data_IF_456346671767
#
_entry.id   IF_456346671767
#
_cell.length_a   1.000
_cell.length_b   1.000
_cell.length_c   1.000
_cell.angle_alpha   90.00
_cell.angle_beta   90.00
_cell.angle_gamma   90.00
#
_symmetry.space_group_name_H-M   'P 1'
#
loop_
_entity.id
_entity.type
_entity.pdbx_description
1 polymer ?
#
# COMPACT_ATOMS: atom_id res chain seq x y z
N UNK A 1 -23.24 17.20 -23.39
CA UNK A 1 -24.21 17.44 -22.35
C UNK A 1 -25.72 17.84 -23.32
N UNK A 2 -26.29 17.34 -22.75
CA UNK A 2 -28.23 17.55 -23.15
C UNK A 2 -28.76 18.17 -22.36
N UNK A 3 -29.60 19.29 -22.82
CA UNK A 3 -30.21 20.20 -22.35
C UNK A 3 -32.00 19.85 -22.91
N UNK A 4 -32.91 19.94 -21.68
CA UNK A 4 -34.13 19.49 -22.31
C UNK A 4 -34.56 20.87 -22.50
N UNK A 5 -35.14 21.00 -23.99
CA UNK A 5 -35.80 22.12 -23.99
C UNK A 5 -37.51 22.35 -24.03
N UNK A 6 -37.88 20.72 -23.47
CA UNK A 6 -39.20 20.61 -23.41
C UNK A 6 -39.66 21.34 -21.91
N UNK A 7 -39.01 21.43 -21.00
CA UNK A 7 -38.85 22.17 -19.73
C UNK A 7 -38.50 23.54 -19.39
N UNK A 8 -37.49 23.76 -20.51
CA UNK A 8 -37.16 25.04 -20.10
C UNK A 8 -37.39 25.86 -21.75
N UNK A 9 -37.80 26.90 -22.85
CA UNK A 9 -38.03 27.54 -23.66
C UNK A 9 -36.71 28.05 -23.44
N UNK A 10 -35.98 28.49 -22.84
CA UNK A 10 -34.74 29.40 -23.28
C UNK A 10 -33.19 28.43 -23.55
N UNK A 11 -32.83 28.44 -24.45
CA UNK A 11 -32.14 28.22 -25.37
C UNK A 11 -30.58 27.97 -23.90
N UNK A 12 -30.20 27.07 -23.92
CA UNK A 12 -28.92 26.92 -22.80
C UNK A 12 -27.72 26.35 -24.04
N UNK A 13 -26.70 27.51 -23.37
CA UNK A 13 -25.31 26.87 -24.66
C UNK A 13 -25.52 27.32 -25.67
N UNK A 14 -26.56 28.22 -26.21
CA UNK A 14 -26.44 28.60 -27.49
C UNK A 14 -26.40 27.89 -27.81
N UNK A 15 -27.65 26.63 -28.40
CA UNK A 15 -27.98 25.53 -28.78
C UNK A 15 -29.44 25.51 -29.18
N UNK A 16 -29.97 24.78 -30.60
CA UNK A 16 -31.52 24.92 -30.67
C UNK A 16 -31.78 23.38 -30.38
N UNK A 17 -30.81 22.40 -30.68
CA UNK A 17 -31.19 20.81 -30.32
C UNK A 17 -31.05 20.56 -28.89
N UNK A 18 -30.09 21.52 -27.91
CA UNK A 18 -29.69 21.38 -27.06
C UNK A 18 -28.63 20.14 -26.70
N UNK A 19 -28.54 19.86 -27.70
CA UNK A 19 -26.69 18.46 -27.87
C UNK A 19 -26.19 19.49 -28.05
N UNK A 20 -24.70 19.52 -27.11
CA UNK A 20 -23.59 19.73 -27.24
C UNK A 20 -22.68 18.93 -26.62
N UNK A 21 -21.17 19.02 -27.23
CA UNK A 21 -19.94 17.89 -27.18
C UNK A 21 -19.00 18.98 -25.92
N UNK A 22 -18.63 18.15 -24.83
CA UNK A 22 -17.29 18.62 -24.42
C UNK A 22 -15.98 18.39 -24.75
N UNK A 23 -15.44 19.63 -25.61
CA UNK A 23 -14.18 19.32 -26.47
C UNK A 23 -13.03 19.94 -25.87
N UNK A 24 -13.13 20.87 -24.63
CA UNK A 24 -11.46 21.54 -24.12
C UNK A 24 -12.06 21.60 -22.78
N UNK A 25 -11.51 21.74 -21.59
CA UNK A 25 -11.23 21.87 -20.23
C UNK A 25 -10.02 22.08 -19.44
N UNK A 26 -10.09 23.83 -18.92
CA UNK A 26 -9.00 23.74 -18.37
C UNK A 26 -9.30 24.14 -17.03
N UNK A 27 -8.77 23.91 -15.91
CA UNK A 27 -8.77 24.07 -14.69
C UNK A 27 -8.06 24.84 -13.93
N UNK A 28 -8.44 25.92 -12.95
CA UNK A 28 -7.81 26.75 -12.37
C UNK A 28 -8.32 27.38 -10.75
N UNK A 29 -8.85 28.03 -10.14
CA UNK A 29 -9.86 28.55 -9.18
C UNK A 29 -10.86 28.31 -9.57
N UNK A 30 -11.51 28.50 -11.19
CA UNK A 30 -12.77 28.15 -11.77
C UNK A 30 -12.31 27.16 -12.90
N UNK A 31 -12.30 26.05 -13.14
CA UNK A 31 -12.87 25.65 -14.79
C UNK A 31 -13.73 26.22 -15.53
N UNK A 32 -13.07 26.14 -16.52
CA UNK A 32 -13.38 26.59 -18.47
C UNK A 32 -14.19 25.58 -19.05
N UNK A 33 -15.30 25.27 -19.24
CA UNK A 33 -15.04 24.03 -20.57
C UNK A 33 -15.54 24.65 -21.20
N UNK A 34 -14.99 24.32 -22.83
CA UNK A 34 -15.44 24.68 -23.97
C UNK A 34 -16.51 23.91 -24.72
N UNK A 35 -17.82 24.06 -24.76
CA UNK A 35 -18.44 22.89 -25.98
C UNK A 35 -18.69 23.36 -26.96
N UNK A 36 -18.70 22.45 -28.49
CA UNK A 36 -19.37 22.38 -29.48
C UNK A 36 -20.68 22.26 -29.49
N UNK A 37 -21.36 23.05 -30.01
CA UNK A 37 -22.59 22.72 -30.72
C UNK A 37 -22.41 22.15 -31.90
N UNK A 38 -23.18 21.13 -32.52
CA UNK A 38 -23.15 20.13 -33.60
C UNK A 38 -24.21 20.04 -33.89
N UNK A 39 -25.30 21.27 -33.66
CA UNK A 39 -26.76 21.53 -34.47
C UNK A 39 -25.93 22.40 -36.05
N UNK A 40 -26.94 21.88 -37.11
CA UNK A 40 -26.45 22.20 -38.40
C UNK A 40 -27.59 23.77 -38.40
N UNK A 41 -28.17 24.01 -37.39
CA UNK A 41 -29.01 25.79 -37.47
C UNK A 41 -28.31 26.61 -36.46
N UNK A 42 -26.56 26.48 -36.54
CA UNK A 42 -26.05 27.76 -36.12
C UNK A 42 -26.00 28.90 -36.64
N UNK A 43 -25.93 29.91 -36.26
CA UNK A 43 -26.50 31.32 -37.14
C UNK A 43 -25.89 32.64 -36.86
N UNK A 44 -24.91 32.16 -35.70
CA UNK A 44 -23.68 33.40 -35.36
C UNK A 44 -24.71 34.14 -34.68
N UNK A 45 -25.98 34.34 -34.46
CA UNK A 45 -26.57 35.65 -33.99
C UNK A 45 -27.42 35.40 -32.61
N UNK A 46 -27.79 34.20 -32.47
CA UNK A 46 -28.35 33.29 -31.84
C UNK A 46 -28.12 32.16 -31.44
N UNK A 47 -27.55 31.80 -32.13
CA UNK A 47 -26.69 30.06 -31.50
C UNK A 47 -25.47 30.42 -32.20
N UNK A 48 -24.35 29.58 -31.57
CA UNK A 48 -22.77 29.71 -32.19
C UNK A 48 -22.65 27.82 -31.73
N UNK A 49 -21.45 27.89 -32.60
CA UNK A 49 -20.86 27.03 -32.90
C UNK A 49 -19.92 26.28 -31.59
N UNK A 50 -19.25 27.54 -30.39
CA UNK A 50 -19.07 27.25 -29.48
C UNK A 50 -19.39 27.64 -28.32
N UNK A 51 -19.15 27.59 -27.65
CA UNK A 51 -19.62 28.13 -26.30
C UNK A 51 -18.52 27.47 -24.73
N UNK A 52 -18.65 28.59 -24.03
CA UNK A 52 -16.95 28.49 -22.80
C UNK A 52 -18.49 28.64 -21.71
N UNK A 53 -18.43 27.27 -20.44
CA UNK A 53 -18.83 27.78 -19.36
C UNK A 53 -17.65 27.93 -18.60
N UNK A 54 -18.19 28.58 -17.71
CA UNK A 54 -17.18 28.85 -16.16
C UNK A 54 -18.05 28.17 -14.33
N UNK A 55 -17.18 26.74 -14.11
CA UNK A 55 -18.15 25.91 -13.30
C UNK A 55 -16.72 26.30 -12.02
N UNK A 56 -17.88 25.79 -10.89
CA UNK A 56 -16.47 25.65 -9.71
C UNK A 56 -16.90 24.62 -9.08
N UNK A 57 -16.14 23.90 -8.44
CA UNK A 57 -17.00 22.70 -7.13
C UNK A 57 -18.08 23.72 -6.24
N UNK A 58 -17.50 24.60 -5.85
CA UNK A 58 -17.84 25.45 -4.51
C UNK A 58 -19.10 26.32 -4.99
N UNK A 59 -19.69 26.32 -6.14
CA UNK A 59 -20.76 27.32 -6.16
C UNK A 59 -21.49 26.68 -6.86
N UNK A 60 -22.87 26.62 -6.37
CA UNK A 60 -23.96 26.24 -7.62
C UNK A 60 -24.52 27.06 -8.66
N UNK A 61 -23.32 28.11 -9.30
CA UNK A 61 -23.60 28.74 -10.44
C UNK A 61 -22.78 28.10 -10.98
N UNK A 62 -23.17 28.49 -12.63
CA UNK A 62 -22.48 28.46 -13.97
C UNK A 62 -22.73 29.65 -14.76
N UNK A 63 -21.06 30.64 -14.78
CA UNK A 63 -21.56 31.66 -16.33
C UNK A 63 -21.56 30.73 -17.41
N UNK A 64 -21.97 31.38 -18.71
CA UNK A 64 -21.63 30.97 -19.85
C UNK A 64 -21.51 32.05 -21.07
N UNK A 65 -20.86 32.39 -22.06
CA UNK A 65 -20.17 32.74 -23.03
C UNK A 65 -20.04 32.48 -24.00
N UNK A 66 -20.97 33.27 -25.07
CA UNK A 66 -20.73 31.96 -26.58
C UNK A 66 -19.09 32.40 -26.85
N UNK A 67 -18.71 32.28 -27.83
CA UNK A 67 -18.07 31.94 -29.31
C UNK A 67 -16.73 30.78 -28.03
N UNK A 68 -16.14 32.52 -26.85
CA UNK A 68 -14.75 32.44 -26.27
C UNK A 68 -14.54 32.52 -24.84
N UNK A 69 -13.88 31.65 -23.82
CA UNK A 69 -14.37 32.30 -22.77
C UNK A 69 -13.58 33.57 -22.53
N UNK A 70 -14.16 34.38 -21.84
CA UNK A 70 -13.47 35.75 -21.52
C UNK A 70 -12.26 36.01 -20.11
N UNK A 71 -11.60 36.87 -20.39
CA UNK A 71 -10.79 37.47 -18.85
C UNK A 71 -11.79 37.71 -17.63
N UNK A 72 -11.68 37.18 -16.49
CA UNK A 72 -12.73 37.51 -15.01
C UNK A 72 -13.97 36.65 -15.27
N UNK A 73 -14.19 35.98 -16.85
CA UNK A 73 -15.62 35.28 -16.80
C UNK A 73 -15.38 33.86 -14.99
N UNK A 74 -16.18 34.44 -14.44
CA UNK A 74 -16.14 33.38 -13.02
C UNK A 74 -17.59 33.05 -13.19
N UNK A 75 -17.99 31.86 -11.84
CA UNK A 75 -19.10 31.00 -12.20
C UNK A 75 -20.08 32.34 -11.46
N UNK A 76 -19.66 32.89 -10.72
CA UNK A 76 -20.24 34.23 -9.92
C UNK A 76 -20.33 35.54 -10.34
N UNK A 77 -19.42 35.92 -11.48
CA UNK A 77 -19.82 37.06 -12.69
C UNK A 77 -19.66 36.95 -13.65
N UNK A 78 -20.88 37.64 -14.84
CA UNK A 78 -20.93 37.44 -16.05
C UNK A 78 -19.86 38.25 -16.74
N UNK A 79 -19.09 37.55 -17.84
CA UNK A 79 -18.07 39.33 -18.26
C UNK A 79 -19.37 40.12 -19.18
N UNK A 80 -18.91 41.40 -18.70
CA UNK A 80 -19.27 42.61 -19.22
C UNK A 80 -18.08 42.71 -20.36
N UNK A 81 -18.92 43.26 -21.77
CA UNK A 81 -18.01 44.01 -22.63
C UNK A 81 -18.32 45.74 -22.76
N UNK A 82 -17.48 46.51 -22.63
CA UNK A 82 -17.98 47.93 -22.75
C UNK A 82 -18.23 47.77 -24.54
N UNK A 83 -19.68 48.50 -24.73
CA UNK A 83 -20.48 48.86 -25.61
C UNK A 83 -19.79 50.21 -25.68
N UNK A 84 -19.45 50.62 -26.95
CA UNK A 84 -19.09 51.96 -27.44
C UNK A 84 -20.26 52.73 -28.06
N UNK A 85 -21.18 51.85 -28.75
CA UNK A 85 -22.60 52.71 -28.37
C UNK A 85 -23.40 53.50 -27.68
N UNK A 86 -23.45 53.28 -26.44
CA UNK A 86 -24.67 53.66 -25.41
C UNK A 86 -23.31 53.60 -24.51
N UNK A 87 -21.99 54.01 -24.22
CA UNK A 87 -21.11 54.36 -23.43
C UNK A 87 -21.89 53.38 -21.92
N UNK A 88 -21.61 51.87 -21.92
CA UNK A 88 -22.51 51.21 -20.38
C UNK A 88 -21.31 49.84 -21.17
N UNK A 89 -21.32 49.38 -20.33
CA UNK A 89 -20.96 47.77 -19.75
C UNK A 89 -22.07 46.62 -20.05
N UNK A 90 -22.38 46.31 -20.87
CA UNK A 90 -23.39 45.27 -21.37
C UNK A 90 -22.68 44.05 -20.73
N UNK A 91 -23.90 43.00 -20.35
CA UNK A 91 -23.31 41.64 -20.07
C UNK A 91 -23.44 40.88 -21.15
N UNK A 92 -22.83 39.99 -21.32
CA UNK A 92 -22.48 39.59 -22.76
C UNK A 92 -22.52 37.86 -22.90
N UNK A 93 -22.94 37.27 -21.72
CA UNK A 93 -23.31 36.11 -21.26
C UNK A 93 -24.83 35.82 -20.58
N UNK A 94 -25.08 34.62 -20.38
CA UNK A 94 -25.94 33.68 -19.25
C UNK A 94 -25.33 33.32 -17.69
N UNK A 95 -26.23 32.64 -16.93
CA UNK A 95 -26.57 32.44 -15.73
C UNK A 95 -27.00 31.27 -15.06
N UNK A 96 -26.85 30.24 -14.99
CA UNK A 96 -27.81 29.19 -14.41
C UNK A 96 -27.30 29.05 -12.86
N UNK A 97 -28.35 28.55 -12.52
CA UNK A 97 -28.31 27.96 -10.93
C UNK A 97 -28.17 26.54 -10.85
N UNK A 98 -27.67 25.84 -10.99
CA UNK A 98 -27.94 24.49 -10.99
C UNK A 98 -28.37 23.79 -9.17
N UNK A 99 -29.52 23.25 -9.34
CA UNK A 99 -29.76 22.50 -8.22
C UNK A 99 -29.44 21.17 -8.73
N UNK A 100 -28.23 20.60 -7.84
CA UNK A 100 -27.91 19.05 -8.47
C UNK A 100 -29.12 18.28 -7.34
N UNK A 101 -29.66 17.48 -8.54
CA UNK A 101 -30.56 16.73 -8.44
C UNK A 101 -30.24 15.22 -8.35
N UNK A 102 -29.20 14.83 -9.03
CA UNK A 102 -28.41 13.72 -9.08
C UNK A 102 -26.92 13.94 -10.02
N UNK A 103 -25.54 13.76 -8.99
CA UNK A 103 -24.91 13.90 -10.03
C UNK A 103 -24.80 12.33 -10.57
N UNK A 104 -24.45 12.23 -12.04
CA UNK A 104 -24.62 11.36 -12.88
C UNK A 104 -23.22 10.43 -12.37
N UNK A 105 -23.40 9.20 -11.90
CA UNK A 105 -21.91 8.48 -11.30
C UNK A 105 -21.50 8.20 -12.64
N UNK A 106 -20.45 9.83 -12.83
CA UNK A 106 -18.97 9.03 -13.54
C UNK A 106 -18.52 7.90 -13.07
N UNK A 107 -18.61 6.84 -13.50
CA UNK A 107 -17.82 5.70 -13.17
C UNK A 107 -17.90 4.38 -13.68
N UNK A 108 -17.34 4.68 -14.77
CA UNK A 108 -16.25 3.40 -15.60
C UNK A 108 -14.97 3.66 -14.95
N UNK A 109 -14.85 2.92 -13.24
CA UNK A 109 -14.29 3.16 -12.79
C UNK A 109 -13.23 1.51 -13.24
N UNK A 110 -12.36 1.30 -13.45
CA UNK A 110 -11.40 0.19 -13.99
C UNK A 110 -10.18 0.02 -12.77
N UNK A 111 -10.36 -1.45 -11.82
CA UNK A 111 -9.32 -1.47 -11.50
C UNK A 111 -7.85 -1.19 -12.04
N UNK A 112 -6.64 0.03 -11.45
CA UNK A 112 -5.63 0.05 -11.56
C UNK A 112 -4.92 -1.13 -12.83
N UNK A 113 -4.36 -0.59 -14.05
CA UNK A 113 -3.75 -1.89 -14.74
C UNK A 113 -2.87 -3.04 -14.54
N UNK A 114 -2.08 -2.85 -13.36
CA UNK A 114 -1.13 -4.21 -12.31
C UNK A 114 -2.36 -5.11 -12.11
N UNK A 115 -3.71 -4.88 -11.73
CA UNK A 115 -4.37 -5.90 -11.46
C UNK A 115 -5.22 -6.21 -12.48
N UNK A 116 -5.82 -5.78 -13.02
CA UNK A 116 -6.65 -6.52 -14.40
C UNK A 116 -6.38 -7.58 -14.70
N UNK A 117 -7.51 -7.94 -14.70
CA UNK A 117 -7.46 -9.65 -15.28
C UNK A 117 -6.14 -10.72 -14.67
N UNK A 118 -6.14 -9.82 -13.27
CA UNK A 118 -4.81 -11.16 -12.22
C UNK A 118 -5.51 -11.47 -11.17
N UNK A 119 -5.19 -12.86 -10.34
CA UNK A 119 -4.99 -13.30 -9.30
C UNK A 119 -4.11 -12.85 -8.44
N UNK A 120 -4.27 -12.73 -7.22
CA UNK A 120 -3.01 -12.34 -5.93
C UNK A 120 -3.88 -12.99 -4.77
N UNK A 121 -2.78 -13.21 -3.70
CA UNK A 121 -2.84 -14.24 -2.87
C UNK A 121 -2.37 -12.89 -1.41
N UNK A 122 -3.93 -12.81 -1.08
CA UNK A 122 -4.09 -11.82 0.47
C UNK A 122 -3.96 -12.28 1.65
N UNK A 123 -2.83 -12.24 2.44
CA UNK A 123 -1.93 -12.88 3.51
C UNK A 123 -3.46 -12.72 4.65
N UNK A 124 -4.34 -12.29 4.91
CA UNK A 124 -5.43 -12.46 5.35
C UNK A 124 -6.54 -13.32 5.14
N UNK A 125 -7.37 -12.89 3.21
CA UNK A 125 -8.27 -13.34 2.65
C UNK A 125 -7.93 -14.47 1.80
N UNK A 126 -7.17 -14.71 1.62
CA UNK A 126 -6.68 -16.13 0.67
C UNK A 126 -6.60 -15.48 -0.71
N UNK A 127 -7.36 -16.21 -1.71
CA UNK A 127 -6.75 -15.72 -3.36
C UNK A 127 -7.93 -14.97 -3.81
N UNK A 128 -7.58 -13.93 -4.39
CA UNK A 128 -8.42 -12.60 -5.17
C UNK A 128 -7.91 -12.40 -6.42
N UNK A 129 -8.93 -12.79 -7.17
CA UNK A 129 -9.02 -11.86 -8.57
C UNK A 129 -9.45 -10.91 -9.27
N UNK A 130 -9.21 -10.27 -10.12
CA UNK A 130 -9.35 -9.35 -10.04
C UNK A 130 -10.08 -9.17 -12.33
N UNK A 131 -10.98 -8.42 -12.28
CA UNK A 131 -11.18 -8.18 -13.69
C UNK A 131 -11.26 -6.84 -14.08
N UNK A 132 -11.41 -6.00 -14.95
CA UNK A 132 -11.05 -5.00 -15.40
C UNK A 132 -11.89 -4.00 -14.09
N UNK A 133 -13.23 -4.45 -13.65
CA UNK A 133 -14.61 -3.91 -13.06
C UNK A 133 -14.23 -4.31 -11.57
N UNK A 134 -14.72 -5.54 -11.16
CA UNK A 134 -15.02 -6.53 -9.87
C UNK A 134 -13.45 -7.00 -9.07
N UNK A 135 -13.61 -7.82 -8.16
CA UNK A 135 -12.71 -7.93 -7.26
C UNK A 135 -13.20 -9.42 -6.57
N UNK A 136 -13.26 -10.25 -6.65
CA UNK A 136 -13.58 -11.44 -5.97
C UNK A 136 -12.26 -12.50 -5.00
N UNK A 137 -13.25 -13.12 -3.85
CA UNK A 137 -12.23 -13.53 -2.72
C UNK A 137 -11.90 -12.77 -1.50
N UNK A 138 -12.00 -11.84 -1.31
CA UNK A 138 -12.02 -11.10 -0.23
C UNK A 138 -13.22 -11.41 0.59
N UNK A 139 -13.49 -12.13 1.31
CA UNK A 139 -14.21 -12.20 1.90
C UNK A 139 -14.78 -11.84 3.42
N UNK A 140 -16.09 -11.18 3.45
CA UNK A 140 -16.29 -10.29 5.14
C UNK A 140 -17.47 -10.76 4.93
N UNK A 141 -17.72 -10.42 6.36
CA UNK A 141 -19.41 -10.67 6.89
C UNK A 141 -19.94 -9.12 7.07
N UNK A 142 -20.73 -8.71 6.81
CA UNK A 142 -22.05 -7.65 7.37
C UNK A 142 -23.20 -8.45 7.60
N UNK A 143 -24.07 -7.24 8.50
CA UNK A 143 -25.15 -8.02 8.74
C UNK A 143 -25.75 -9.37 8.65
N UNK A 144 -24.82 -10.23 9.20
CA UNK A 144 -24.83 -11.54 9.15
C UNK A 144 -24.78 -12.11 7.45
N UNK A 145 -24.60 -11.32 6.32
CA UNK A 145 -24.45 -11.85 5.15
C UNK A 145 -22.89 -11.84 4.55
N UNK A 146 -22.32 -12.93 4.25
CA UNK A 146 -21.11 -12.87 3.41
C UNK A 146 -21.27 -11.97 2.45
N UNK A 147 -19.72 -11.08 2.30
CA UNK A 147 -19.50 -10.51 1.10
C UNK A 147 -18.48 -11.24 0.66
N UNK A 148 -18.65 -11.38 -0.30
CA UNK A 148 -17.56 -11.56 -1.69
C UNK A 148 -17.20 -10.95 -2.69
N UNK A 149 -18.21 -10.22 -3.26
CA UNK A 149 -17.92 -9.31 -4.50
C UNK A 149 -17.95 -8.10 -4.35
N UNK A 150 -16.79 -7.23 -4.94
CA UNK A 150 -16.52 -5.72 -4.66
C UNK A 150 -16.49 -5.36 -6.39
N UNK A 151 -16.81 -4.60 -6.38
CA UNK A 151 -16.36 -3.43 -7.38
C UNK A 151 -15.25 -2.13 -7.59
N UNK A 152 -14.93 -1.37 -8.58
CA UNK A 152 -14.07 -0.80 -8.49
C UNK A 152 -14.83 0.76 -8.11
N UNK A 153 -15.23 1.30 -6.70
CA UNK A 153 -15.31 2.33 -6.79
C UNK A 153 -14.52 3.96 -7.30
N UNK A 154 -13.66 3.94 -7.02
CA UNK A 154 -12.96 5.09 -7.46
C UNK A 154 -11.13 4.77 -7.50
N UNK A 155 -10.61 4.92 -8.69
CA UNK A 155 -9.02 4.27 -9.02
C UNK A 155 -8.65 6.01 -9.30
N UNK A 156 -8.98 7.02 -8.88
CA UNK A 156 -8.17 8.49 -9.80
C UNK A 156 -6.55 8.55 -8.81
N UNK A 157 -7.07 7.88 -7.04
CA UNK A 157 -6.47 8.47 -6.36
C UNK A 157 -4.98 7.64 -6.27
N UNK A 158 -5.19 6.58 -7.12
CA UNK A 158 -4.24 5.01 -7.01
C UNK A 158 -2.45 5.53 -7.40
N UNK A 159 -2.50 5.93 -8.27
CA UNK A 159 -0.96 6.28 -9.17
C UNK A 159 -0.43 7.33 -7.83
N UNK A 160 -1.54 8.47 -7.86
CA UNK A 160 -0.57 9.50 -6.82
C UNK A 160 -0.61 9.57 -5.55
N UNK A 161 -1.78 8.41 -4.89
CA UNK A 161 -1.65 8.74 -3.30
C UNK A 161 -1.68 6.86 -3.10
N UNK A 162 -1.69 6.05 -3.71
CA UNK A 162 -1.71 4.57 -3.59
C UNK A 162 -3.36 4.06 -2.90
N UNK A 163 -4.58 5.11 -3.33
CA UNK A 163 -5.52 4.70 -2.61
C UNK A 163 -6.40 3.69 -3.77
N UNK A 164 -7.63 2.67 -2.94
CA UNK A 164 -8.50 2.37 -4.46
C UNK A 164 -9.19 1.85 -3.13
N UNK A 165 -10.63 2.33 -4.03
CA UNK A 165 -11.95 2.29 -3.64
C UNK A 165 -12.67 1.78 -4.13
N UNK A 166 -13.24 0.98 -3.39
CA UNK A 166 -14.43 -0.50 -3.46
C UNK A 166 -15.81 -0.33 -2.80
N UNK A 167 -16.71 -0.73 -3.64
CA UNK A 167 -17.79 -1.06 -3.02
C UNK A 167 -18.64 -2.22 -3.43
N UNK A 168 -19.11 -3.12 -2.66
CA UNK A 168 -19.76 -4.35 -2.51
C UNK A 168 -20.75 -4.37 -3.29
N UNK A 169 -20.50 -5.24 -4.37
CA UNK A 169 -21.57 -5.30 -5.84
C UNK A 169 -22.72 -6.38 -5.24
N UNK A 170 -22.35 -7.10 -3.97
CA UNK A 170 -23.54 -8.03 -3.22
C UNK A 170 -24.31 -7.29 -1.94
N UNK A 171 -25.78 -6.87 -2.35
CA UNK A 171 -26.70 -6.05 -1.34
C UNK A 171 -27.02 -6.82 -0.37
N UNK A 172 -27.05 -5.86 0.70
CA UNK A 172 -27.42 -6.50 1.97
C UNK A 172 -28.90 -6.25 3.04
N UNK A 173 -29.04 -7.45 2.86
CA UNK A 173 -30.59 -7.11 3.41
C UNK A 173 -31.88 -7.29 2.53
N UNK A 174 -32.70 -7.52 2.48
CA UNK A 174 -34.20 -7.68 1.76
C UNK A 174 -35.29 -6.09 1.95
N UNK A 175 -35.01 -6.18 3.09
CA UNK A 175 -35.69 -4.87 3.61
C UNK A 175 -35.42 -3.17 3.36
N UNK A 176 -34.07 -2.97 3.51
CA UNK A 176 -33.15 -1.98 3.42
C UNK A 176 -31.69 -2.40 2.86
N UNK A 177 -31.84 -1.89 1.58
CA UNK A 177 -30.30 -1.83 1.21
C UNK A 177 -29.48 -1.40 1.45
N UNK A 178 -28.27 -2.03 1.91
CA UNK A 178 -26.77 -1.25 2.57
C UNK A 178 -25.87 -1.96 1.36
N UNK A 179 -24.97 -0.58 1.38
CA UNK A 179 -23.44 -0.50 0.50
C UNK A 179 -22.46 -1.05 1.69
N UNK A 180 -21.53 -1.43 1.51
CA UNK A 180 -20.47 -1.76 1.80
C UNK A 180 -19.17 -1.19 0.97
N UNK A 181 -18.52 0.34 1.92
CA UNK A 181 -17.12 1.24 1.03
C UNK A 181 -16.21 0.22 1.64
N UNK A 182 -14.86 -0.34 0.98
CA UNK A 182 -13.65 -0.44 1.24
C UNK A 182 -12.85 0.69 0.78
N UNK A 183 -12.09 1.03 1.65
CA UNK A 183 -10.89 2.50 1.54
C UNK A 183 -9.21 1.18 1.95
N UNK A 184 -8.80 1.07 0.80
CA UNK A 184 -7.51 0.30 1.26
C UNK A 184 -6.43 1.49 0.81
N UNK A 185 -5.14 1.35 1.68
CA UNK A 185 -4.21 1.95 1.02
C UNK A 185 -2.87 1.28 0.81
N UNK A 186 -2.67 0.88 -0.17
CA UNK A 186 -1.38 0.42 -0.32
C UNK A 186 -0.47 1.20 -1.41
N UNK A 187 0.96 0.05 -0.47
CA UNK A 187 2.35 0.54 -0.69
C UNK A 187 2.72 -0.52 -1.35
N UNK A 188 3.67 0.17 -3.08
CA UNK A 188 4.38 -1.08 -3.85
C UNK A 188 5.55 -1.50 -2.97
N UNK A 189 5.90 -2.18 -2.63
CA UNK A 189 6.91 -3.49 -2.92
C UNK A 189 7.85 -3.54 -3.79
N UNK A 190 6.93 -4.53 -4.61
CA UNK A 190 8.06 -4.83 -5.98
C UNK A 190 6.56 -4.90 -7.29
N UNK A 191 7.12 -5.40 -8.30
CA UNK A 191 6.32 -5.01 -9.58
C UNK A 191 5.10 -6.19 -9.18
N UNK A 192 5.72 -7.34 -8.43
CA UNK A 192 4.37 -8.39 -8.15
C UNK A 192 3.84 -8.79 -6.46
N UNK A 193 4.32 -7.52 -5.62
CA UNK A 193 3.46 -7.23 -4.33
C UNK A 193 3.59 -6.06 -3.87
N UNK A 194 2.34 -5.70 -3.17
CA UNK A 194 1.85 -4.48 -2.54
C UNK A 194 1.76 -4.73 -1.01
N UNK A 195 1.91 -3.72 -0.35
CA UNK A 195 1.41 -3.66 1.50
C UNK A 195 0.22 -3.12 1.16
N UNK A 196 -0.58 -3.38 2.25
CA UNK A 196 -1.67 -2.28 2.24
C UNK A 196 -2.18 -2.13 3.55
N UNK A 197 -3.44 -0.88 4.11
CA UNK A 197 -3.83 -0.62 4.84
C UNK A 197 -5.21 -0.67 4.63
N UNK A 198 -6.09 -1.03 5.67
CA UNK A 198 -7.61 -0.27 5.62
C UNK A 198 -7.61 0.67 6.30
N UNK A 199 -8.41 1.63 5.35
CA UNK A 199 -8.10 3.59 6.41
C UNK A 199 -9.77 3.71 6.21
N UNK A 200 -10.19 2.73 7.33
CA UNK A 200 -11.60 3.44 7.87
C UNK A 200 -11.94 2.92 9.69
N UNK A 201 -12.73 3.37 10.78
CA UNK A 201 -12.98 2.89 11.43
C UNK A 201 -13.87 1.43 12.01
N UNK A 202 -13.16 0.54 12.76
CA UNK A 202 -14.24 -0.29 12.75
C UNK A 202 -15.94 -0.60 12.67
N UNK A 203 -16.37 -1.18 12.18
CA UNK A 203 -17.50 -0.77 11.78
C UNK A 203 -18.26 -2.47 12.19
N UNK A 204 -19.60 -1.99 13.71
CA UNK A 204 -20.04 -2.67 14.50
C UNK A 204 -21.24 -4.04 13.52
N UNK A 205 -21.55 -3.68 12.42
CA UNK A 205 -22.31 -4.16 11.68
C UNK A 205 -21.77 -4.81 10.57
N UNK A 206 -19.95 -4.68 10.57
CA UNK A 206 -19.15 -5.44 9.90
C UNK A 206 -18.80 -6.56 10.21
N UNK A 207 -19.04 -6.90 12.15
CA UNK A 207 -17.99 -7.71 12.48
C UNK A 207 -16.68 -7.07 13.24
N UNK A 208 -16.80 -5.52 13.19
CA UNK A 208 -15.46 -4.98 13.31
C UNK A 208 -14.55 -4.59 12.52
N UNK A 209 -14.81 -5.10 11.51
CA UNK A 209 -14.03 -5.23 10.19
C UNK A 209 -14.21 -3.64 9.63
N UNK A 210 -12.91 -2.99 9.14
CA UNK A 210 -12.56 -1.51 9.20
C UNK A 210 -13.12 -1.56 7.39
N UNK A 211 -14.40 -0.80 7.21
CA UNK A 211 -15.37 -0.80 6.53
C UNK A 211 -16.25 0.26 6.73
N UNK A 212 -17.12 1.12 5.68
CA UNK A 212 -17.97 1.60 5.88
C UNK A 212 -19.22 1.15 5.53
N UNK A 213 -20.17 1.07 6.26
CA UNK A 213 -21.38 0.17 6.30
C UNK A 213 -22.84 1.43 6.34
N UNK A 214 -23.72 1.31 5.28
CA UNK A 214 -24.56 2.39 5.34
C UNK A 214 -25.75 2.22 4.22
N UNK A 215 -26.74 2.64 4.03
CA UNK A 215 -27.72 2.64 3.69
C UNK A 215 -28.35 3.68 2.64
N UNK A 216 -27.29 4.96 2.44
CA UNK A 216 -26.88 6.01 1.86
C UNK A 216 -26.27 5.45 0.57
N UNK A 217 -26.78 5.67 -0.83
CA UNK A 217 -26.46 5.09 -1.78
C UNK A 217 -25.61 6.34 -2.59
N UNK A 218 -25.80 7.27 -2.07
CA UNK A 218 -25.01 8.89 -2.38
C UNK A 218 -23.60 9.04 -2.01
N UNK A 219 -23.20 8.53 -1.32
CA UNK A 219 -21.79 8.16 -0.74
C UNK A 219 -20.80 8.88 -2.10
N UNK A 220 -20.50 9.93 -2.12
CA UNK A 220 -19.97 10.15 -3.45
C UNK A 220 -18.38 10.99 -3.07
N UNK A 221 -17.94 11.41 -1.98
CA UNK A 221 -17.13 11.73 -0.94
C UNK A 221 -15.68 10.58 -0.61
N UNK A 222 -14.75 11.06 -0.97
CA UNK A 222 -13.24 10.35 -0.75
C UNK A 222 -13.60 10.12 1.26
N UNK A 223 -13.80 11.48 1.89
CA UNK A 223 -13.61 11.80 3.14
C UNK A 223 -14.83 10.63 3.91
N UNK A 224 -15.64 10.10 3.66
CA UNK A 224 -16.76 9.84 3.71
C UNK A 224 -16.37 8.01 3.76
N UNK A 225 -15.79 7.59 2.35
CA UNK A 225 -15.20 6.20 2.33
C UNK A 225 -13.82 5.92 3.42
N UNK A 226 -12.69 6.97 3.49
CA UNK A 226 -11.47 6.82 4.25
C UNK A 226 -11.15 8.03 5.09
N UNK A 227 -11.13 6.94 6.24
CA UNK A 227 -11.32 7.84 7.22
C UNK A 227 -10.29 7.68 7.73
N UNK A 228 -8.73 8.81 7.22
CA UNK A 228 -7.54 8.96 7.11
C UNK A 228 -6.90 8.96 8.94
N UNK A 229 -8.05 9.47 9.84
CA UNK A 229 -7.84 9.20 11.14
C UNK A 229 -7.68 8.27 12.48
N UNK A 230 -8.63 6.85 10.64
CA UNK A 230 -9.05 6.20 11.42
C UNK A 230 -7.74 4.46 10.95
N UNK A 231 -6.59 5.06 10.77
CA UNK A 231 -5.97 4.36 10.11
C UNK A 231 -5.34 2.63 10.93
N UNK A 232 -4.94 1.94 10.53
CA UNK A 232 -4.68 1.23 10.99
C UNK A 232 -3.23 0.97 11.78
N UNK A 233 -3.25 0.32 12.78
CA UNK A 233 -1.59 0.55 13.57
C UNK A 233 -0.59 -0.05 12.32
N UNK A 234 0.68 0.14 12.87
CA UNK A 234 1.80 0.16 11.81
C UNK A 234 1.99 -1.93 11.68
N UNK A 235 1.70 -2.35 12.49
CA UNK A 235 1.65 -4.03 12.91
C UNK A 235 0.53 -4.65 11.64
N UNK A 236 -0.03 -3.95 12.00
CA UNK A 236 -1.72 -4.04 11.05
C UNK A 236 -2.27 -4.19 9.49
N UNK A 237 -0.43 -4.39 8.75
CA UNK A 237 -0.70 -4.09 7.02
C UNK A 237 -0.92 -5.68 6.58
N UNK A 238 -1.35 -5.85 5.89
CA UNK A 238 -1.50 -6.74 5.13
C UNK A 238 -0.90 -6.67 3.59
N UNK A 239 -0.74 -7.66 3.30
CA UNK A 239 0.43 -8.20 2.14
C UNK A 239 -0.44 -9.05 0.70
N UNK A 240 -0.72 -8.41 -0.70
CA UNK A 240 -0.70 -8.76 -1.86
C UNK A 240 0.14 -9.45 -2.66
N UNK A 241 0.13 -10.99 -2.79
CA UNK A 241 1.58 -10.88 -3.74
C UNK A 241 0.68 -11.84 -4.97
N UNK A 242 1.10 -11.55 -6.06
CA UNK A 242 0.38 -11.84 -7.74
C UNK A 242 0.83 -13.16 -8.26
N UNK A 243 -0.18 -13.97 -7.95
CA UNK A 243 -0.11 -15.51 -8.28
C UNK A 243 0.77 -15.63 -9.41
N UNK A 244 1.45 -16.94 -9.20
CA UNK A 244 2.30 -17.28 -10.13
C UNK A 244 4.21 -16.32 -9.80
N UNK A 245 3.79 -15.40 -9.50
CA UNK A 245 5.12 -14.59 -9.06
C UNK A 245 5.80 -14.70 -8.12
N UNK A 246 5.30 -14.97 -7.05
CA UNK A 246 5.67 -15.14 -5.63
C UNK A 246 7.53 -15.18 -5.26
N UNK A 247 8.26 -15.80 -6.15
CA UNK A 247 9.73 -16.10 -6.01
C UNK A 247 10.32 -14.58 -6.47
N UNK A 248 9.46 -13.85 -7.44
CA UNK A 248 10.03 -12.52 -7.69
C UNK A 248 9.50 -11.66 -6.45
N UNK A 249 8.32 -12.11 -5.83
CA UNK A 249 7.90 -10.85 -5.02
C UNK A 249 9.03 -10.94 -3.41
N UNK A 250 9.79 -11.62 -3.40
CA UNK A 250 11.41 -11.82 -2.24
C UNK A 250 11.68 -10.68 -2.39
N UNK A 251 11.71 -10.31 -0.85
CA UNK A 251 12.41 -9.34 -0.31
C UNK A 251 13.81 -9.60 0.27
N UNK A 252 15.39 -9.12 0.87
CA UNK A 252 15.58 -9.57 1.37
C UNK A 252 14.83 -9.55 3.16
N UNK A 253 15.30 -9.89 4.07
CA UNK A 253 14.82 -9.99 5.58
C UNK A 253 15.68 -8.80 5.77
N UNK A 254 14.79 -8.12 6.93
CA UNK A 254 14.99 -6.54 7.53
C UNK A 254 16.29 -7.31 8.54
N UNK A 255 17.20 -6.10 9.18
CA UNK A 255 17.86 -6.30 9.54
C UNK A 255 18.09 -6.89 10.68
N UNK A 256 17.44 -6.83 11.74
CA UNK A 256 17.07 -7.37 12.96
C UNK A 256 16.64 -8.93 12.68
N UNK A 257 16.30 -9.80 11.65
CA UNK A 257 16.30 -10.54 11.57
C UNK A 257 17.71 -11.05 10.01
N UNK A 258 18.62 -10.54 9.86
CA UNK A 258 19.32 -10.87 8.69
C UNK A 258 20.65 -11.87 9.53
N UNK A 259 20.48 -12.68 9.98
CA UNK A 259 21.93 -13.48 10.75
C UNK A 259 21.26 -15.18 10.98
N UNK A 260 22.23 -15.48 11.94
CA UNK A 260 22.11 -16.71 12.08
C UNK A 260 21.34 -16.50 13.51
N UNK A 261 20.64 -17.42 14.62
CA UNK A 261 20.14 -17.55 15.71
C UNK A 261 19.86 -18.21 16.10
N UNK A 262 20.17 -18.60 17.38
CA UNK A 262 20.04 -19.81 18.35
C UNK A 262 18.88 -19.70 18.62
N UNK A 263 17.79 -19.77 18.93
CA UNK A 263 16.46 -19.70 19.78
C UNK A 263 15.51 -20.73 20.65
N UNK A 264 14.84 -19.89 21.47
CA UNK A 264 14.47 -20.77 22.40
C UNK A 264 12.34 -20.46 22.18
N UNK A 265 11.71 -21.39 22.02
CA UNK A 265 10.54 -21.39 21.51
C UNK A 265 9.61 -21.36 23.04
N UNK A 266 8.61 -20.44 22.91
CA UNK A 266 7.26 -20.28 23.78
C UNK A 266 6.31 -20.72 23.26
N UNK A 267 5.44 -21.69 23.34
CA UNK A 267 4.00 -21.62 22.75
C UNK A 267 2.96 -20.93 23.58
N UNK A 268 1.93 -20.99 23.04
CA UNK A 268 0.44 -20.05 23.42
C UNK A 268 0.64 -19.90 24.68
N UNK A 269 0.61 -21.29 25.52
CA UNK A 269 0.79 -21.87 27.23
C UNK A 269 2.23 -21.58 27.85
N UNK A 270 2.94 -20.69 26.80
CA UNK A 270 4.35 -20.00 27.56
C UNK A 270 5.21 -21.38 28.10
N UNK A 271 4.79 -22.51 27.61
CA UNK A 271 5.85 -23.61 27.86
C UNK A 271 7.31 -23.46 26.71
N UNK A 272 8.57 -23.98 27.15
CA UNK A 272 9.31 -23.55 27.09
C UNK A 272 9.81 -25.05 25.70
N UNK A 273 9.73 -24.55 24.23
CA UNK A 273 10.14 -25.51 23.09
C UNK A 273 11.40 -25.40 22.78
N UNK A 274 11.78 -26.27 22.80
CA UNK A 274 13.19 -25.71 21.67
C UNK A 274 14.49 -25.13 22.75
N UNK A 275 15.78 -26.42 22.57
CA UNK A 275 16.80 -25.44 23.06
C UNK A 275 17.95 -24.26 22.35
N UNK A 276 17.91 -23.35 23.21
CA UNK A 276 18.98 -22.16 22.49
C UNK A 276 20.20 -22.48 22.35
N UNK A 277 21.04 -23.79 22.27
CA UNK A 277 22.46 -24.22 21.79
C UNK A 277 22.54 -25.07 20.52
N UNK A 278 21.34 -25.55 20.20
CA UNK A 278 21.09 -26.47 18.90
C UNK A 278 20.26 -26.29 17.62
N UNK A 279 19.35 -25.15 17.95
CA UNK A 279 18.17 -25.12 17.40
C UNK A 279 18.61 -23.28 16.69
N UNK A 280 18.50 -23.77 15.23
CA UNK A 280 19.32 -22.62 14.21
C UNK A 280 18.00 -22.19 13.74
N UNK A 281 18.13 -20.80 13.24
CA UNK A 281 17.79 -19.87 12.14
C UNK A 281 18.37 -19.33 11.69
N UNK A 282 18.33 -19.72 10.15
CA UNK A 282 19.85 -19.13 9.03
C UNK A 282 19.35 -18.29 8.27
N UNK A 283 19.55 -17.11 8.25
CA UNK A 283 19.06 -16.04 7.03
C UNK A 283 20.36 -15.94 5.94
N UNK A 284 21.58 -16.55 6.43
CA UNK A 284 23.17 -15.52 6.05
C UNK A 284 23.02 -16.32 4.67
N UNK A 285 22.60 -17.67 4.52
CA UNK A 285 22.69 -18.06 2.94
C UNK A 285 22.00 -17.71 2.06
N UNK A 286 21.00 -17.02 1.79
CA UNK A 286 19.96 -16.34 0.66
C UNK A 286 19.25 -15.22 1.94
N UNK A 287 19.70 -14.35 1.92
CA UNK A 287 19.43 -13.10 2.95
C UNK A 287 17.50 -12.59 2.56
N UNK A 288 17.38 -13.60 1.59
CA UNK A 288 15.56 -13.58 1.15
C UNK A 288 14.79 -14.70 1.73
N UNK A 289 15.60 -15.33 2.26
CA UNK A 289 14.78 -16.97 2.93
C UNK A 289 15.33 -17.54 4.72
N UNK A 290 14.62 -17.06 5.23
CA UNK A 290 14.61 -17.55 6.39
C UNK A 290 14.84 -19.49 6.90
N UNK A 291 15.49 -20.42 6.77
CA UNK A 291 15.84 -21.47 7.45
C UNK A 291 15.57 -21.83 8.69
N UNK A 292 14.68 -22.59 9.34
CA UNK A 292 14.50 -23.53 10.43
C UNK A 292 15.14 -24.69 10.39
N UNK A 293 15.98 -25.04 11.25
CA UNK A 293 16.44 -26.96 11.50
C UNK A 293 15.65 -27.76 12.29
N UNK A 294 14.76 -27.97 11.81
CA UNK A 294 13.71 -29.08 12.72
C UNK A 294 14.08 -30.42 12.99
N UNK A 295 15.73 -30.77 12.52
CA UNK A 295 16.50 -31.83 13.19
C UNK A 295 16.36 -31.83 14.74
N UNK A 296 16.46 -30.46 14.82
CA UNK A 296 16.73 -30.04 16.40
C UNK A 296 15.40 -29.74 17.18
N UNK A 297 14.68 -29.35 16.57
CA UNK A 297 13.20 -28.47 17.11
C UNK A 297 11.93 -28.89 15.85
N UNK A 298 11.22 -29.51 16.52
CA UNK A 298 10.04 -30.28 16.00
C UNK A 298 8.98 -28.66 16.04
N UNK A 299 9.25 -28.07 16.54
CA UNK A 299 8.12 -26.70 16.33
C UNK A 299 8.20 -26.01 15.24
N UNK A 300 6.78 -26.21 14.07
CA UNK A 300 6.36 -25.12 13.23
C UNK A 300 6.82 -24.11 13.57
N UNK A 301 7.81 -23.45 12.94
CA UNK A 301 8.36 -21.87 13.20
C UNK A 301 8.02 -21.77 11.95
N UNK A 302 7.62 -20.49 12.04
CA UNK A 302 6.32 -19.61 10.86
C UNK A 302 5.13 -20.28 9.95
N UNK A 303 4.94 -21.42 11.16
CA UNK A 303 3.72 -22.44 10.82
C UNK A 303 4.03 -22.95 9.29
N UNK A 304 5.22 -23.54 9.35
CA UNK A 304 5.42 -24.05 8.08
C UNK A 304 5.89 -25.54 8.47
N UNK A 305 5.63 -26.61 7.87
CA UNK A 305 6.31 -27.56 7.43
C UNK A 305 7.69 -28.14 7.28
N UNK A 306 8.24 -27.51 6.80
CA UNK A 306 9.21 -27.34 5.58
C UNK A 306 10.66 -26.79 6.40
N UNK A 307 10.17 -25.72 7.12
CA UNK A 307 11.02 -24.79 8.05
C UNK A 307 11.55 -24.26 6.92
N UNK A 308 11.11 -23.21 5.92
CA UNK A 308 11.81 -22.13 4.94
C UNK A 308 10.96 -21.75 4.77
N UNK A 309 10.57 -20.05 4.80
CA UNK A 309 10.39 -18.95 4.20
C UNK A 309 10.73 -18.13 4.05
N UNK A 310 10.20 -17.43 3.36
CA UNK A 310 10.63 -16.29 2.15
C UNK A 310 10.28 -14.49 2.61
N UNK A 311 11.12 -14.12 2.76
CA UNK A 311 10.48 -12.57 3.55
C UNK A 311 9.92 -11.76 2.21
N UNK A 312 8.59 -11.14 2.86
CA UNK A 312 8.01 -10.76 1.62
C UNK A 312 8.05 -8.93 1.82
N UNK A 313 7.43 -8.67 2.66
CA UNK A 313 7.55 -7.25 3.15
C UNK A 313 7.96 -7.42 4.52
N UNK A 314 8.59 -5.81 4.94
CA UNK A 314 8.32 -5.59 6.55
C UNK A 314 8.13 -4.13 6.41
N UNK A 315 7.61 -3.28 7.56
CA UNK A 315 7.49 -2.08 7.90
C UNK A 315 8.02 -2.11 9.62
N UNK A 316 8.90 -1.17 9.78
CA UNK A 316 9.58 -0.75 11.13
C UNK A 316 9.10 0.79 11.48
N UNK A 317 8.56 0.76 13.11
CA UNK A 317 8.43 1.88 13.68
C UNK A 317 9.23 2.00 14.93
N UNK A 318 9.01 1.18 15.74
CA UNK A 318 9.57 1.11 16.92
C UNK A 318 10.25 -0.72 16.85
N UNK A 319 9.17 -1.64 16.62
CA UNK A 319 9.44 -2.54 16.40
C UNK A 319 9.63 -2.83 14.58
N UNK A 320 10.35 -3.87 14.21
CA UNK A 320 10.06 -4.67 13.15
C UNK A 320 9.46 -5.33 12.72
N UNK A 321 8.26 -5.15 12.53
CA UNK A 321 7.18 -6.13 11.60
C UNK A 321 7.45 -7.02 10.29
N UNK A 322 7.54 -8.30 10.02
CA UNK A 322 7.90 -8.96 9.18
C UNK A 322 6.96 -9.47 8.49
N UNK A 323 6.53 -9.79 7.06
CA UNK A 323 5.41 -11.23 6.53
C UNK A 323 6.67 -12.03 6.07
N UNK A 324 6.11 -13.36 6.02
CA UNK A 324 6.95 -13.90 5.50
C UNK A 324 5.92 -15.13 4.66
N UNK A 325 6.72 -15.79 3.60
CA UNK A 325 5.94 -16.38 2.64
C UNK A 325 5.65 -17.86 2.70
N UNK A 326 5.17 -18.88 3.26
CA UNK A 326 5.70 -20.10 3.22
C UNK A 326 5.13 -20.98 1.80
N UNK A 327 5.91 -21.32 0.96
CA UNK A 327 6.19 -21.90 0.25
C UNK A 327 5.94 -23.57 -0.73
N UNK A 328 5.94 -24.18 0.87
CA UNK A 328 5.27 -25.53 1.55
C UNK A 328 3.61 -26.28 0.47
N UNK A 329 4.02 -27.16 0.40
CA UNK A 329 2.55 -27.32 -0.07
C UNK A 329 1.49 -27.98 0.20
N UNK A 330 1.91 -28.26 2.05
CA UNK A 330 1.39 -28.66 3.22
C UNK A 330 0.24 -27.80 3.77
N UNK A 331 -0.02 -26.68 3.34
CA UNK A 331 -0.73 -25.49 3.92
C UNK A 331 -2.35 -26.09 4.23
N UNK A 332 -2.39 -26.23 5.29
CA UNK A 332 -4.22 -26.63 5.60
C UNK A 332 -4.93 -25.27 6.68
N UNK A 333 -4.39 -24.12 6.85
CA UNK A 333 -4.52 -23.14 7.36
C UNK A 333 -5.37 -23.56 8.86
N UNK A 334 -4.87 -24.55 9.31
CA UNK A 334 -4.96 -24.66 10.67
C UNK A 334 -3.76 -24.97 11.64
N UNK A 335 -2.73 -25.54 10.99
CA UNK A 335 -1.15 -25.80 11.91
C UNK A 335 -0.59 -25.02 11.05
N UNK A 336 -0.54 -25.21 9.16
CA UNK A 336 0.05 -24.35 9.08
C UNK A 336 -0.63 -23.35 7.62
N UNK A 337 0.02 -22.32 7.69
CA UNK A 337 -0.41 -20.90 7.09
C UNK A 337 0.54 -20.71 6.00
N UNK A 338 -0.46 -20.13 4.96
CA UNK A 338 0.49 -19.44 3.61
C UNK A 338 1.78 -18.47 3.75
N UNK A 339 0.96 -17.41 4.38
CA UNK A 339 1.87 -16.36 5.26
C UNK A 339 1.53 -16.42 7.05
N UNK A 340 3.01 -15.72 7.40
CA UNK A 340 2.98 -15.77 9.10
C UNK A 340 3.68 -14.02 8.80
N UNK A 341 3.58 -13.79 10.05
CA UNK A 341 4.10 -12.46 10.87
C UNK A 341 4.87 -12.73 11.99
N UNK A 342 6.16 -11.53 12.08
CA UNK A 342 7.27 -11.56 12.81
C UNK A 342 7.01 -10.07 13.62
N UNK A 343 6.87 -9.88 15.24
CA UNK A 343 7.39 -8.42 15.22
C UNK A 343 8.48 -8.92 16.23
N UNK A 344 9.43 -8.10 15.61
CA UNK A 344 10.89 -8.27 15.87
C UNK A 344 11.69 -7.12 16.60
N UNK A 345 12.16 -7.34 17.72
CA UNK A 345 13.09 -6.22 18.26
C UNK A 345 14.72 -6.91 18.29
N UNK A 346 14.98 -5.92 18.15
CA UNK A 346 16.66 -6.25 18.15
C UNK A 346 16.95 -5.55 19.34
N UNK A 347 16.88 -5.17 20.33
CA UNK A 347 16.88 -4.58 21.30
C UNK A 347 16.86 -5.91 23.00
N UNK A 348 15.73 -6.39 22.76
CA UNK A 348 16.05 -7.10 23.47
C UNK A 348 15.35 -8.82 23.06
N UNK A 349 16.44 -9.00 21.89
CA UNK A 349 16.15 -10.21 21.33
C UNK A 349 15.45 -11.34 21.46
N UNK A 350 14.08 -10.43 20.77
CA UNK A 350 13.04 -10.97 21.19
C UNK A 350 12.05 -10.98 19.85
N UNK A 351 11.20 -12.06 19.58
CA UNK A 351 10.61 -12.13 18.46
C UNK A 351 9.09 -12.82 18.72
N UNK A 352 7.57 -12.39 18.58
CA UNK A 352 6.79 -12.87 18.40
C UNK A 352 5.94 -13.41 17.04
N UNK A 353 5.74 -14.01 16.82
CA UNK A 353 4.85 -15.23 15.68
C UNK A 353 3.26 -15.12 15.30
N UNK A 354 3.12 -14.77 14.42
CA UNK A 354 1.17 -15.03 14.62
C UNK A 354 1.01 -15.43 13.02
N UNK A 355 -0.36 -16.37 12.99
CA UNK A 355 -0.38 -17.07 11.36
C UNK A 355 -1.36 -15.84 10.39
N UNK A 356 -1.20 -16.04 9.54
CA UNK A 356 -1.31 -15.03 8.40
C UNK A 356 -0.63 -13.45 8.19
N UNK A 357 -1.55 -12.99 9.16
CA UNK A 357 -0.87 -11.49 9.63
C UNK A 357 -0.47 -10.76 10.97
N UNK A 358 -0.11 -9.85 11.10
CA UNK A 358 0.46 -9.71 12.61
C UNK A 358 -0.79 -9.42 13.38
N UNK A 359 -1.08 -9.86 14.78
CA UNK A 359 -2.14 -9.68 15.16
C UNK A 359 -1.80 -7.71 15.62
N UNK A 360 -3.41 -7.24 16.48
CA UNK A 360 -3.23 -5.95 16.92
C UNK A 360 -2.45 -6.01 18.35
N UNK A 361 -1.49 -4.81 18.15
CA UNK A 361 -1.28 -4.22 19.27
C UNK A 361 -0.04 -5.83 19.34
N UNK A 362 0.35 -6.48 18.34
CA UNK A 362 1.51 -7.65 18.79
C UNK A 362 3.05 -6.87 18.69
N UNK A 363 3.64 -7.24 20.11
CA UNK A 363 4.64 -7.13 19.93
C UNK A 363 5.72 -8.31 20.67
N UNK A 364 7.22 -7.91 20.21
CA UNK A 364 8.33 -8.89 20.08
C UNK A 364 8.38 -9.69 21.37
N UNK A 365 7.87 -9.17 22.70
CA UNK A 365 7.77 -9.57 23.76
C UNK A 365 6.65 -10.49 24.60
N UNK A 366 5.45 -10.00 23.81
CA UNK A 366 4.20 -10.63 24.09
C UNK A 366 3.62 -11.44 23.12
N UNK A 367 2.85 -12.40 24.17
CA UNK A 367 2.29 -13.61 23.32
C UNK A 367 0.95 -12.67 21.99
N UNK A 368 0.73 -12.89 20.76
CA UNK A 368 0.25 -12.41 19.71
C UNK A 368 -1.30 -12.93 20.22
N UNK A 369 -2.00 -12.06 20.42
CA UNK A 369 -3.87 -12.59 20.63
C UNK A 369 -4.65 -12.03 19.88
N UNK A 370 -5.90 -13.25 19.76
CA UNK A 370 -7.30 -12.49 19.02
C UNK A 370 -7.98 -11.95 19.54
N UNK A 371 -9.12 -11.00 18.82
CA UNK A 371 -10.03 -10.65 18.88
C UNK A 371 -11.26 -10.70 20.19
N UNK A 372 -10.74 -12.25 20.85
CA UNK A 372 -11.01 -12.27 22.37
C UNK A 372 -10.40 -12.31 23.40
N UNK A 373 -8.99 -12.26 23.33
CA UNK A 373 -7.85 -11.92 24.01
C UNK A 373 -7.44 -13.09 24.40
N UNK A 374 -7.56 -14.63 23.58
CA UNK A 374 -6.92 -15.69 23.44
C UNK A 374 -5.65 -15.96 22.92
N UNK A 375 -4.27 -16.44 23.47
CA UNK A 375 -2.84 -16.57 22.83
C UNK A 375 -3.02 -17.72 21.95
N UNK A 376 -2.84 -16.90 19.78
CA UNK A 376 -2.55 -17.31 18.99
C UNK A 376 -1.63 -17.64 18.48
N UNK A 377 -0.40 -17.00 19.10
CA UNK A 377 0.84 -17.13 18.50
C UNK A 377 2.14 -17.74 19.04
N UNK A 378 2.90 -17.82 18.95
CA UNK A 378 4.50 -17.78 19.85
C UNK A 378 5.00 -16.61 20.18
N UNK A 379 6.15 -17.21 20.88
CA UNK A 379 7.20 -16.00 21.55
C UNK A 379 8.94 -16.90 21.67
N UNK A 380 9.66 -16.09 21.04
CA UNK A 380 10.64 -16.77 20.74
C UNK A 380 12.17 -15.48 21.47
N UNK A 381 13.00 -16.31 22.03
CA UNK A 381 14.35 -15.55 22.33
C UNK A 381 15.40 -16.03 21.61
N UNK A 382 15.43 -14.84 20.97
CA UNK A 382 17.05 -15.23 19.82
C UNK A 382 18.40 -14.99 20.63
N UNK A 383 19.30 -15.80 19.97
CA UNK A 383 20.53 -15.21 20.63
C UNK A 383 21.39 -15.17 19.21
N UNK A 384 21.89 -14.34 18.39
CA UNK A 384 22.45 -14.09 17.40
C UNK A 384 23.93 -14.65 17.94
N UNK A 385 24.18 -16.24 16.89
CA UNK A 385 25.44 -16.37 16.99
C UNK A 385 26.00 -16.28 15.17
N UNK A 386 27.37 -16.15 15.57
CA UNK A 386 28.22 -16.33 14.35
C UNK A 386 27.99 -17.78 13.88
N UNK A 387 27.13 -18.33 13.15
CA UNK A 387 27.90 -19.32 12.47
C UNK A 387 28.97 -19.29 12.03
N UNK A 388 30.10 -20.19 12.39
CA UNK A 388 31.48 -20.31 12.16
C UNK A 388 32.13 -19.35 11.31
N UNK A 389 32.64 -18.62 11.97
CA UNK A 389 33.80 -17.61 10.88
C UNK A 389 33.82 -18.25 9.86
N UNK A 390 33.58 -17.37 8.47
CA UNK A 390 33.76 -17.04 7.33
C UNK A 390 35.39 -17.69 7.26
N UNK A 391 36.19 -18.34 7.29
CA UNK A 391 37.50 -18.50 7.08
C UNK A 391 38.23 -17.52 6.13
N UNK A 392 37.72 -16.68 6.25
CA UNK A 392 38.52 -15.65 5.38
C UNK A 392 39.87 -14.97 5.61
N UNK A 393 40.44 -15.73 4.68
CA UNK A 393 41.83 -14.94 4.42
C UNK A 393 41.79 -13.70 4.19
N UNK A 394 43.05 -12.77 4.65
CA UNK A 394 43.79 -11.51 3.85
C UNK A 394 44.16 -11.84 2.58
N UNK A 395 44.10 -11.10 1.40
CA UNK A 395 44.66 -11.46 0.01
C UNK A 395 46.00 -12.22 0.22
N UNK A 396 46.80 -12.73 -0.49
CA UNK A 396 48.53 -13.09 -0.33
C UNK A 396 48.86 -11.72 0.12
N UNK A 397 49.19 -11.17 -0.91
CA UNK A 397 49.65 -9.81 -0.85
C UNK A 397 50.04 -8.57 0.96
N UNK A 398 48.89 -9.06 1.32
CA UNK A 398 48.92 -8.20 2.57
C UNK A 398 49.11 -9.81 3.78
N UNK A 399 49.02 -11.01 3.33
CA UNK A 399 49.44 -11.97 4.47
C UNK A 399 50.83 -11.75 5.52
N UNK A 400 50.61 -11.68 6.50
CA UNK A 400 51.67 -11.67 7.28
C UNK A 400 52.90 -10.56 6.63
N UNK A 401 51.95 -9.57 6.68
CA UNK A 401 53.02 -8.21 5.96
C UNK A 401 52.72 -6.80 6.97
N UNK A 402 53.28 -5.89 6.71
CA UNK A 402 53.11 -4.74 7.56
C UNK A 402 53.18 -3.61 6.44
N UNK A 403 52.05 -2.79 6.08
CA UNK A 403 51.69 -1.60 5.18
C UNK A 403 51.68 -0.05 6.06
N UNK A 404 52.29 0.56 5.73
CA UNK A 404 52.16 2.38 6.03
C UNK A 404 51.10 2.83 4.97
N UNK A 405 50.27 3.37 5.96
CA UNK A 405 48.74 3.91 5.80
C UNK A 405 49.18 5.41 6.26
N UNK A 406 48.81 6.15 5.26
CA UNK A 406 49.02 7.86 5.09
C UNK A 406 48.25 8.59 6.32
N UNK A 407 47.48 8.11 7.00
CA UNK A 407 46.58 8.55 8.07
C UNK A 407 47.03 7.98 9.40
N UNK A 408 47.39 6.88 10.16
CA UNK A 408 47.15 5.89 10.64
C UNK A 408 49.08 5.18 10.98
N UNK A 409 49.61 5.17 10.08
CA UNK A 409 50.93 4.90 10.12
C UNK A 409 51.05 3.26 9.77
N UNK A 410 51.78 2.14 10.90
CA UNK A 410 51.70 0.94 10.51
C UNK A 410 51.00 0.39 10.51
N UNK A 411 50.35 -0.49 9.68
CA UNK A 411 49.00 -1.52 9.82
C UNK A 411 49.49 -2.99 9.34
N UNK A 412 49.47 -4.00 10.66
CA UNK A 412 50.31 -5.29 10.35
C UNK A 412 48.83 -6.72 9.88
N UNK A 413 49.31 -7.37 9.08
CA UNK A 413 48.05 -8.37 8.72
C UNK A 413 48.30 -9.14 9.22
N UNK A 414 47.75 -10.47 9.54
CA UNK A 414 48.14 -11.93 9.63
C UNK A 414 47.30 -12.34 8.95
N UNK A 415 47.16 -14.11 8.70
CA UNK A 415 46.57 -14.57 8.10
C UNK A 415 44.93 -14.11 8.04
N UNK A 416 44.30 -13.37 9.23
CA UNK A 416 43.29 -12.82 9.47
C UNK A 416 42.40 -11.94 10.06
N UNK A 417 43.53 -11.20 10.64
CA UNK A 417 43.54 -10.03 11.72
C UNK A 417 44.36 -9.33 11.18
N UNK A 418 44.01 -7.73 11.23
CA UNK A 418 44.33 -6.80 10.98
C UNK A 418 44.61 -5.99 12.00
N UNK A 419 45.62 -5.30 12.71
CA UNK A 419 46.01 -4.13 13.88
C UNK A 419 47.20 -3.04 13.33
N UNK A 420 46.78 -2.39 14.11
CA UNK A 420 47.18 -0.63 13.85
C UNK A 420 46.36 0.41 13.07
N UNK A 421 44.98 0.12 12.97
CA UNK A 421 43.91 0.96 12.45
C UNK A 421 43.08 1.49 13.66
N UNK A 422 42.98 1.84 14.27
CA UNK A 422 42.40 2.55 15.18
C UNK A 422 41.25 3.80 15.13
N UNK A 423 40.02 3.32 15.69
CA UNK A 423 39.34 4.36 15.61
C UNK A 423 38.67 4.04 17.27
N UNK A 424 38.09 5.26 17.42
CA UNK A 424 36.81 5.52 18.92
C UNK A 424 35.74 5.57 18.63
N UNK A 425 34.94 4.61 18.72
CA UNK A 425 33.50 4.65 18.91
C UNK A 425 32.76 4.48 20.56
N UNK A 426 32.40 5.43 20.83
CA UNK A 426 31.56 5.67 22.48
C UNK A 426 32.55 5.60 23.23
N UNK A 427 33.56 5.97 23.09
CA UNK A 427 34.60 6.00 23.81
C UNK A 427 35.35 4.75 24.00
N UNK A 428 35.27 3.75 23.40
CA UNK A 428 36.38 2.57 22.67
C UNK A 428 36.45 2.49 22.03
N UNK A 429 38.30 2.12 22.11
CA UNK A 429 39.07 1.93 20.96
C UNK A 429 39.12 1.00 20.19
N UNK A 430 38.75 0.27 19.02
CA UNK A 430 39.11 -0.39 18.48
C UNK A 430 40.29 -0.44 17.47
N UNK A 431 41.02 -1.31 17.88
CA UNK A 431 42.69 -1.24 17.28
C UNK A 431 42.80 -2.75 16.52
N UNK A 432 41.94 -3.16 16.32
CA UNK A 432 41.79 -4.70 15.51
C UNK A 432 41.00 -4.88 15.05
N UNK A 433 40.98 -5.77 13.84
CA UNK A 433 40.07 -5.82 12.83
C UNK A 433 40.08 -7.18 12.74
N UNK A 434 38.81 -8.03 12.08
CA UNK A 434 39.03 -9.26 11.77
C UNK A 434 38.80 -9.58 10.36
N UNK A 435 39.25 -10.11 9.23
CA UNK A 435 38.28 -10.70 7.82
C UNK A 435 36.66 -10.74 8.04
N UNK A 436 36.12 -10.11 6.93
CA UNK A 436 34.83 -10.77 6.85
C UNK A 436 34.25 -11.10 5.64
N UNK A 437 34.92 -10.96 4.44
CA UNK A 437 34.98 -11.40 3.33
C UNK A 437 36.15 -11.23 2.07
N UNK A 438 36.70 -11.97 1.48
CA UNK A 438 37.85 -11.71 0.51
C UNK A 438 37.69 -11.97 -1.06
N UNK A 439 36.00 -12.54 -1.16
CA UNK A 439 35.68 -12.81 -2.40
C UNK A 439 35.51 -11.12 -3.20
N UNK A 440 35.17 -10.14 -2.67
CA UNK A 440 35.07 -8.31 -3.18
C UNK A 440 36.73 -7.84 -3.22
N UNK A 441 37.55 -8.58 -2.73
CA UNK A 441 39.12 -8.44 -3.12
C UNK A 441 39.46 -8.14 -4.85
N UNK A 442 39.20 -9.70 -4.68
CA UNK A 442 40.38 -9.92 -6.40
C UNK A 442 39.31 -8.92 -7.58
N UNK A 443 37.81 -8.97 -6.95
CA UNK A 443 36.74 -8.54 -8.13
C UNK A 443 36.77 -6.88 -8.15
N UNK A 444 36.92 -6.17 -6.86
CA UNK A 444 36.67 -4.77 -6.92
C UNK A 444 37.79 -4.28 -5.86
N UNK A 445 38.62 -4.99 -6.01
CA UNK A 445 39.73 -4.12 -4.48
C UNK A 445 38.92 -3.24 -3.54
N UNK A 446 37.45 -4.23 -3.02
CA UNK A 446 37.16 -3.82 -1.50
C UNK A 446 38.02 -4.79 -0.79
N UNK A 447 38.73 -4.43 0.46
CA UNK A 447 38.68 -5.36 1.64
C UNK A 447 37.32 -4.85 2.94
N UNK A 448 36.55 -6.16 3.40
CA UNK A 448 35.62 -5.76 4.45
C UNK A 448 36.41 -6.34 5.45
N UNK A 449 35.65 -5.56 6.59
CA UNK A 449 36.39 -5.63 8.01
C UNK A 449 35.20 -6.21 8.99
N UNK A 450 35.83 -6.38 9.99
CA UNK A 450 34.38 -6.84 11.38
C UNK A 450 35.60 -6.39 12.52
#
# INVERSE_FOLDING_TARGET
>A
MTFNYSTCTQRMAYSAGGTVWCIASVSGSSTFVVVYNNDTTVDDVNTFKFTCFSVSSDSSKVSMISKNCEPNQTPDTMPTRYNAANNSLVSTGARLNLTAYVLCPAVNCDFPVVYRQSSWIDSGKGEITFTNKSMSGWTMTALSQTLNNWECWNDTLFDSQGYLLLRSIDTISSAVVYYTYMCMKLTKVTDYSYYYYLVHARDSLAGQERVLVTNDDSVSDFSMICDTSAIEPTEQFHLLVKSGYQAQARQDCPNPIRGNFDYVYYDANGATNCNSTSDKWQVCIDNKTMIFDYTTCSQLMAFSAGGSVWCMASVTKTNTYVMVYNNDTTIDNNNTYRFSCFAVSQSSNSSSLSPKNCSESQTPETFPKDQIGKNTGALLTMKAYVSQENTCSFPSDFRYSVWQDSTKGDISFTNTTMSGWDITIDGHTVNTWKCLNDSWFETKGILVLK
#
